data_IF_567662100263
#
_entry.id   IF_567662100263
#
_cell.length_a   1.000
_cell.length_b   1.000
_cell.length_c   1.000
_cell.angle_alpha   90.00
_cell.angle_beta   90.00
_cell.angle_gamma   90.00
#
_symmetry.space_group_name_H-M   'P 1'
#
loop_
_entity.id
_entity.type
_entity.pdbx_description
1 polymer ?
#
# COMPACT_ATOMS: atom_id res chain seq x y z
N UNK A 1 10.89 8.27 10.76
CA UNK A 1 11.14 6.92 10.37
C UNK A 1 12.96 6.91 10.87
N UNK A 2 13.28 5.70 11.72
CA UNK A 2 14.43 5.79 12.43
C UNK A 2 15.75 5.76 11.58
N UNK A 3 16.74 6.47 11.38
CA UNK A 3 17.92 6.49 10.45
C UNK A 3 18.55 5.22 9.90
N UNK A 4 18.29 3.94 10.47
CA UNK A 4 19.07 2.86 10.19
C UNK A 4 17.98 2.69 9.46
N UNK A 5 16.42 2.93 9.37
CA UNK A 5 15.27 1.70 8.47
C UNK A 5 15.19 2.55 7.01
N UNK A 6 15.74 4.23 7.16
CA UNK A 6 15.72 4.98 6.20
C UNK A 6 16.77 4.18 5.27
N UNK A 7 17.86 4.18 5.65
CA UNK A 7 19.33 3.54 4.92
C UNK A 7 18.98 2.08 4.34
N UNK A 8 18.12 1.60 5.26
CA UNK A 8 17.34 -0.09 4.39
C UNK A 8 16.76 0.13 3.23
N UNK A 9 15.57 1.38 3.23
CA UNK A 9 14.71 0.97 2.16
C UNK A 9 15.73 1.91 1.00
N UNK A 10 16.72 2.78 1.38
CA UNK A 10 17.45 3.57 0.51
C UNK A 10 18.45 2.41 -0.56
N UNK A 11 18.87 1.67 0.69
CA UNK A 11 19.65 0.07 -0.27
C UNK A 11 18.62 -0.82 -0.91
N UNK A 12 17.46 -1.08 -0.48
CA UNK A 12 16.78 -1.84 -1.27
C UNK A 12 16.10 -0.73 -2.36
N UNK A 13 15.76 0.45 -2.66
CA UNK A 13 15.88 0.74 -3.92
C UNK A 13 16.89 0.89 -4.59
N UNK A 14 18.58 1.06 -4.01
CA UNK A 14 19.37 1.03 -5.13
C UNK A 14 19.85 -0.36 -6.14
N UNK A 15 19.02 -1.20 -5.48
CA UNK A 15 19.34 -2.70 -5.25
C UNK A 15 18.43 -3.09 -6.93
N UNK A 16 18.66 -4.39 -7.39
CA UNK A 16 18.43 -4.87 -8.63
C UNK A 16 16.54 -5.05 -8.64
N UNK A 17 15.64 -4.23 -9.71
CA UNK A 17 14.64 -4.71 -9.29
C UNK A 17 13.82 -6.14 -9.65
N UNK A 18 13.80 -7.07 -8.18
CA UNK A 18 12.78 -8.32 -8.52
C UNK A 18 11.70 -8.46 -9.41
N UNK A 19 11.13 -7.09 -9.80
CA UNK A 19 10.20 -7.39 -10.90
C UNK A 19 10.74 -7.61 -12.13
N UNK A 20 11.03 -6.77 -12.39
CA UNK A 20 11.98 -7.03 -14.48
C UNK A 20 13.20 -8.19 -14.14
N UNK A 21 13.53 -8.34 -13.02
CA UNK A 21 14.27 -10.02 -12.86
C UNK A 21 13.29 -11.06 -13.01
N UNK A 22 11.99 -10.87 -12.59
CA UNK A 22 10.42 -12.56 -12.76
C UNK A 22 10.09 -11.71 -13.83
N UNK A 23 9.93 -10.77 -14.45
CA UNK A 23 9.06 -10.25 -15.81
C UNK A 23 10.32 -10.99 -16.93
N UNK A 24 11.96 -10.75 -16.90
CA UNK A 24 12.54 -11.07 -17.88
C UNK A 24 12.78 -12.67 -17.92
N UNK A 25 12.72 -13.51 -16.83
CA UNK A 25 13.44 -14.78 -16.51
C UNK A 25 11.65 -15.82 -16.92
N UNK A 26 10.75 -15.11 -17.13
CA UNK A 26 9.62 -15.67 -17.59
C UNK A 26 9.58 -17.08 -16.77
N UNK A 27 9.43 -17.63 -15.83
CA UNK A 27 9.43 -18.56 -14.93
C UNK A 27 8.13 -18.89 -14.31
N UNK A 28 7.06 -19.71 -14.77
CA UNK A 28 5.81 -19.46 -13.90
C UNK A 28 5.60 -19.74 -12.66
N UNK A 29 6.76 -20.32 -12.09
CA UNK A 29 6.67 -20.46 -10.46
C UNK A 29 7.08 -18.88 -10.34
N UNK A 30 8.14 -18.43 -10.42
CA UNK A 30 8.36 -17.23 -9.83
C UNK A 30 7.26 -15.82 -10.03
N UNK A 31 6.91 -16.15 -11.02
CA UNK A 31 5.54 -14.92 -11.62
C UNK A 31 4.32 -15.09 -10.62
N UNK A 32 3.73 -16.56 -10.26
CA UNK A 32 3.26 -17.14 -9.30
C UNK A 32 3.57 -16.42 -7.79
N UNK A 33 4.65 -17.24 -7.15
CA UNK A 33 5.29 -16.16 -6.25
C UNK A 33 5.26 -15.03 -5.59
N UNK A 34 5.79 -14.19 -6.59
CA UNK A 34 5.82 -12.66 -7.11
C UNK A 34 4.21 -12.06 -7.22
N UNK A 35 3.56 -12.45 -7.99
CA UNK A 35 1.88 -12.20 -8.04
C UNK A 35 1.30 -12.23 -6.44
N UNK A 36 1.71 -12.97 -6.08
CA UNK A 36 0.63 -13.76 -4.95
C UNK A 36 1.13 -12.86 -3.17
N UNK A 37 2.51 -12.48 -3.79
CA UNK A 37 3.18 -11.44 -2.60
C UNK A 37 2.69 -9.99 -2.88
N UNK A 38 2.35 -9.69 -4.42
CA UNK A 38 1.56 -8.19 -4.24
C UNK A 38 0.38 -8.20 -4.01
N UNK A 39 -0.34 -9.36 -4.31
CA UNK A 39 -2.17 -9.65 -3.52
C UNK A 39 -1.76 -9.53 -2.13
N UNK A 40 -1.38 -10.25 -1.71
CA UNK A 40 -1.16 -10.19 0.25
C UNK A 40 -1.01 -8.92 0.29
N UNK A 41 -0.28 -7.89 -0.02
CA UNK A 41 0.08 -6.61 0.24
C UNK A 41 -1.04 -5.89 -0.53
N UNK A 42 -1.96 -5.95 -1.08
CA UNK A 42 -3.23 -5.45 -2.01
C UNK A 42 -4.53 -5.84 -1.04
N UNK A 43 -4.25 -6.94 -0.23
CA UNK A 43 -5.49 -7.31 0.64
C UNK A 43 -5.23 -6.89 1.69
N UNK A 44 -3.71 -6.58 2.36
CA UNK A 44 -3.78 -5.88 3.55
C UNK A 44 -4.45 -4.16 3.41
N UNK A 45 -3.57 -3.56 2.49
CA UNK A 45 -3.87 -2.33 2.23
C UNK A 45 -6.14 -1.82 1.72
N UNK A 46 -6.61 -2.89 1.46
CA UNK A 46 -8.13 -2.66 1.07
C UNK A 46 -8.40 -3.31 2.92
N UNK A 47 -7.95 -4.04 3.70
CA UNK A 47 -8.12 -4.05 4.90
C UNK A 47 -8.18 -3.06 5.88
N UNK A 48 -6.85 -2.40 5.70
CA UNK A 48 -6.19 -1.07 5.82
C UNK A 48 -7.52 -0.20 6.05
N UNK A 49 -8.11 0.20 4.44
CA UNK A 49 -8.79 1.44 3.87
C UNK A 49 -10.03 1.22 4.48
N UNK A 50 -10.69 -0.02 4.71
CA UNK A 50 -11.81 -0.75 5.14
C UNK A 50 -11.97 0.07 6.60
N UNK A 51 -10.99 -0.71 7.51
CA UNK A 51 -10.77 0.13 8.56
C UNK A 51 -10.73 1.90 9.05
N UNK A 52 -10.01 2.84 8.19
CA UNK A 52 -10.21 3.73 7.83
C UNK A 52 -11.70 4.62 7.41
N UNK A 53 -12.31 3.57 6.92
CA UNK A 53 -13.84 4.09 6.68
C UNK A 53 -14.44 3.93 7.83
N UNK A 54 -14.37 2.71 8.57
CA UNK A 54 -15.53 2.40 9.49
C UNK A 54 -14.82 2.84 11.33
N UNK A 55 -14.14 3.13 11.18
CA UNK A 55 -13.02 4.12 12.56
C UNK A 55 -12.86 5.61 12.07
N UNK A 56 -12.99 5.92 11.19
CA UNK A 56 -12.57 7.57 10.72
C UNK A 56 -13.41 8.46 10.11
N UNK A 57 -13.83 7.33 9.36
CA UNK A 57 -14.98 8.44 8.26
C UNK A 57 -16.49 8.38 8.68
N UNK A 58 -16.69 7.05 8.90
CA UNK A 58 -18.55 6.83 9.41
C UNK A 58 -18.57 7.45 10.63
N UNK A 59 -17.25 7.49 11.78
CA UNK A 59 -17.45 8.05 13.39
C UNK A 59 -17.79 9.44 13.08
N UNK A 60 -16.69 10.03 12.08
CA UNK A 60 -16.91 11.50 12.04
C UNK A 60 -18.57 11.92 11.71
N UNK A 61 -19.27 11.25 10.90
CA UNK A 61 -20.16 11.73 10.61
C UNK A 61 -21.23 11.99 11.21
N UNK A 62 -20.91 10.62 12.35
CA UNK A 62 -22.44 10.88 13.34
C UNK A 62 -21.71 11.69 14.96
N UNK A 63 -20.87 11.97 14.68
CA UNK A 63 -20.30 13.05 15.62
C UNK A 63 -19.93 14.56 15.76
N UNK A 64 -20.96 15.63 15.50
CA UNK A 64 -20.51 16.84 15.05
C UNK A 64 -19.07 17.08 15.60
N UNK A 65 -18.58 17.89 14.74
CA UNK A 65 -16.99 18.53 15.35
C UNK A 65 -16.00 17.90 15.13
N UNK A 66 -16.14 16.47 14.46
CA UNK A 66 -14.62 15.52 14.12
C UNK A 66 -14.53 15.87 12.76
N UNK A 67 -13.60 16.89 11.91
CA UNK A 67 -13.20 17.38 10.57
C UNK A 67 -12.68 15.73 9.97
N UNK A 68 -12.99 14.97 8.97
CA UNK A 68 -12.31 14.08 8.98
C UNK A 68 -12.02 14.22 7.50
N UNK A 69 -11.78 15.44 6.76
CA UNK A 69 -11.49 15.54 4.92
C UNK A 69 -10.02 15.32 4.93
N UNK A 70 -9.07 15.40 6.09
CA UNK A 70 -7.69 14.93 6.12
C UNK A 70 -7.55 14.23 7.49
N UNK A 71 -6.89 13.32 7.22
CA UNK A 71 -6.16 12.53 8.13
C UNK A 71 -4.51 13.15 8.42
N UNK A 72 -4.34 12.46 9.92
CA UNK A 72 -3.40 13.51 10.86
C UNK A 72 -1.57 13.40 9.91
N UNK A 73 -1.59 12.86 9.06
CA UNK A 73 -0.66 12.96 7.73
C UNK A 73 -0.91 13.57 7.07
N UNK A 74 -1.95 14.41 7.13
CA UNK A 74 -2.56 15.87 6.27
C UNK A 74 -2.97 15.17 5.01
N UNK A 75 -3.39 14.26 4.45
CA UNK A 75 -3.50 13.68 3.24
C UNK A 75 -5.21 13.45 3.12
N UNK A 76 -5.97 13.84 2.40
CA UNK A 76 -7.09 13.25 2.06
C UNK A 76 -6.75 11.60 2.02
N UNK A 77 -6.86 11.27 3.15
CA UNK A 77 -6.61 9.59 3.48
C UNK A 77 -7.50 8.60 2.68
N UNK A 78 -9.23 9.20 2.58
CA UNK A 78 -9.73 8.16 1.72
C UNK A 78 -9.09 7.46 0.32
N UNK A 79 -8.96 8.71 -0.39
CA UNK A 79 -8.86 9.03 -1.71
C UNK A 79 -6.69 8.47 -1.82
N UNK A 80 -6.29 8.69 -0.96
CA UNK A 80 -4.91 8.11 -0.84
C UNK A 80 -4.68 6.98 -0.83
N UNK A 81 -5.31 6.38 0.71
CA UNK A 81 -5.29 5.05 0.79
C UNK A 81 -5.83 4.06 -0.41
N UNK A 82 -7.19 4.56 -1.10
CA UNK A 82 -7.43 3.62 -2.39
C UNK A 82 -6.24 3.49 -3.59
N UNK A 83 -5.71 4.99 -3.54
CA UNK A 83 -5.01 4.76 -4.59
C UNK A 83 -3.78 3.74 -4.31
N UNK A 84 -3.23 4.00 -3.30
CA UNK A 84 -2.42 2.67 -2.87
C UNK A 84 -2.81 1.17 -2.69
N UNK A 85 -3.83 1.48 -2.26
CA UNK A 85 -4.00 -0.04 -2.67
C UNK A 85 -4.49 -0.43 -4.45
N UNK A 86 -4.88 0.59 -4.93
CA UNK A 86 -4.64 0.38 -6.44
C UNK A 86 -3.83 0.55 -7.52
N UNK A 87 -2.66 1.16 -7.14
CA UNK A 87 -0.90 1.14 -7.64
C UNK A 87 -0.67 -0.27 -7.22
N UNK A 88 -0.99 -1.29 -6.04
CA UNK A 88 -0.42 -2.29 -5.92
C UNK A 88 -0.54 -3.14 -6.67
N UNK A 89 -2.33 -3.81 -6.69
CA UNK A 89 -2.86 -4.07 -7.37
C UNK A 89 -2.39 -4.06 -9.32
N UNK A 90 -1.60 -3.14 -9.46
CA UNK A 90 -1.40 -2.82 -10.73
C UNK A 90 0.03 -3.45 -11.04
N UNK A 91 0.64 -3.57 -10.04
CA UNK A 91 1.92 -4.41 -9.86
C UNK A 91 2.23 -5.71 -10.54
N UNK A 92 1.11 -6.35 -10.62
CA UNK A 92 1.40 -7.73 -11.00
C UNK A 92 1.89 -8.34 -12.18
N UNK A 93 2.85 -9.10 -12.54
CA UNK A 93 3.32 -9.38 -13.88
C UNK A 93 2.72 -10.63 -14.58
#
# INVERSE_FOLDING_TARGET
MPPKHVAFIEAVEAGPSVRNFVTTTKRTSLTSVFNECVELVASFRAMHLEYAGTYIHAQAQATPGNPSAVGTGGTPFMTYRRKHRDETKKQTV
#
